data_IF_587590066618
#
_entry.id   IF_587590066618
#
_cell.length_a   1.000
_cell.length_b   1.000
_cell.length_c   1.000
_cell.angle_alpha   90.00
_cell.angle_beta   90.00
_cell.angle_gamma   90.00
#
_symmetry.space_group_name_H-M   'P 1'
#
loop_
_entity.id
_entity.type
_entity.pdbx_description
1 polymer ?
#
# COMPACT_ATOMS: atom_id res chain seq x y z
N UNK A 1 13.67 -16.49 -1.80
CA UNK A 1 13.00 -17.40 -0.33
C UNK A 1 14.22 -16.54 0.70
N UNK A 2 13.73 -15.32 1.44
CA UNK A 2 14.24 -14.99 2.48
C UNK A 2 14.29 -15.80 3.52
N UNK A 3 14.93 -16.13 4.75
CA UNK A 3 15.29 -16.27 5.77
C UNK A 3 13.98 -16.82 6.59
N UNK A 4 13.53 -15.44 7.01
CA UNK A 4 12.26 -15.15 7.88
C UNK A 4 11.21 -16.14 7.11
N UNK A 5 10.67 -15.40 5.64
CA UNK A 5 9.69 -16.23 4.94
C UNK A 5 9.55 -17.76 5.37
N UNK A 6 10.92 -18.40 4.90
CA UNK A 6 11.05 -19.70 5.12
C UNK A 6 10.61 -19.99 6.60
N UNK A 7 10.97 -19.24 7.95
CA UNK A 7 11.32 -19.76 8.91
C UNK A 7 9.71 -19.90 9.40
N UNK A 8 9.11 -18.74 9.34
CA UNK A 8 7.40 -18.36 9.53
C UNK A 8 6.90 -19.41 8.24
N UNK A 9 6.90 -19.40 7.28
CA UNK A 9 6.01 -20.63 6.48
C UNK A 9 6.50 -22.22 6.90
N UNK A 10 7.92 -22.79 7.41
CA UNK A 10 8.17 -23.96 7.72
C UNK A 10 8.06 -24.50 9.04
N UNK A 11 8.36 -23.26 9.70
CA UNK A 11 9.15 -23.76 11.00
C UNK A 11 8.03 -23.20 12.22
N UNK A 12 7.31 -21.84 12.12
CA UNK A 12 7.01 -21.25 13.66
C UNK A 12 6.02 -22.20 13.36
N UNK A 13 5.09 -22.61 14.36
CA UNK A 13 3.71 -23.03 14.71
C UNK A 13 2.76 -22.38 15.43
N UNK A 14 1.25 -21.94 15.32
CA UNK A 14 0.77 -21.17 16.10
C UNK A 14 0.82 -21.51 17.82
N UNK A 15 1.18 -20.46 18.54
CA UNK A 15 1.19 -20.70 19.88
C UNK A 15 2.76 -20.32 20.56
N UNK A 16 4.00 -20.86 19.73
CA UNK A 16 4.72 -19.97 19.37
C UNK A 16 5.45 -18.47 20.00
N UNK A 17 6.18 -18.57 20.63
CA UNK A 17 6.64 -16.77 21.25
C UNK A 17 7.66 -16.37 20.17
N UNK A 18 7.57 -15.61 19.92
CA UNK A 18 8.45 -14.51 19.25
C UNK A 18 8.87 -13.50 19.42
N UNK A 19 9.50 -13.21 19.41
CA UNK A 19 10.27 -11.64 19.67
C UNK A 19 10.16 -10.80 18.67
N UNK A 20 9.67 -9.45 18.80
CA UNK A 20 9.54 -8.47 17.91
C UNK A 20 10.37 -7.54 18.36
N UNK A 21 11.13 -6.30 17.57
CA UNK A 21 11.59 -5.22 18.05
C UNK A 21 10.76 -3.98 16.83
N UNK A 22 10.53 -3.14 17.41
CA UNK A 22 10.20 -2.03 16.21
C UNK A 22 9.57 -1.08 17.50
N UNK A 23 8.69 0.30 16.98
CA UNK A 23 8.46 0.20 15.65
C UNK A 23 9.50 0.77 14.81
N UNK A 24 9.98 0.47 13.94
CA UNK A 24 10.71 1.28 13.12
C UNK A 24 10.27 1.79 11.87
N UNK A 25 11.21 2.54 10.70
CA UNK A 25 10.66 3.66 9.48
C UNK A 25 10.04 4.75 10.19
N UNK A 26 9.58 5.19 8.99
CA UNK A 26 8.42 6.36 8.89
C UNK A 26 6.98 6.62 8.29
N UNK A 27 6.34 5.14 7.87
CA UNK A 27 5.19 4.96 7.19
C UNK A 27 4.33 4.17 8.56
N UNK A 28 3.88 5.00 8.95
CA UNK A 28 2.94 4.87 10.18
C UNK A 28 1.37 6.00 10.00
N UNK A 29 0.06 5.91 10.24
CA UNK A 29 -0.74 6.85 10.28
C UNK A 29 -0.70 7.79 10.60
N UNK A 30 -0.56 8.73 10.24
CA UNK A 30 -0.85 10.47 10.91
C UNK A 30 -1.66 10.44 11.22
N UNK A 31 -2.43 10.46 12.80
CA UNK A 31 -3.53 10.19 13.42
C UNK A 31 -4.29 11.77 13.42
N UNK A 32 -3.62 12.74 13.24
CA UNK A 32 -3.67 14.13 13.22
C UNK A 32 -3.96 14.45 12.16
N UNK A 33 -3.54 14.31 10.83
CA UNK A 33 -4.22 14.54 9.91
C UNK A 33 -5.27 14.36 9.32
N UNK A 34 -6.08 15.50 8.65
CA UNK A 34 -7.01 16.00 8.72
C UNK A 34 -7.93 15.69 6.60
N UNK A 35 -6.56 16.45 6.27
CA UNK A 35 -6.96 15.99 4.72
C UNK A 35 -7.34 14.70 3.99
N UNK A 36 -7.26 14.17 2.82
CA UNK A 36 -7.67 12.59 2.24
C UNK A 36 -6.36 11.90 2.40
N UNK A 37 -6.75 10.49 2.74
CA UNK A 37 -5.83 9.92 3.38
C UNK A 37 -5.43 8.72 1.89
N UNK A 38 -4.52 8.52 1.09
CA UNK A 38 -3.93 7.34 -0.31
C UNK A 38 -3.25 6.66 0.66
N UNK A 39 -3.70 5.26 0.31
CA UNK A 39 -2.83 3.51 0.47
C UNK A 39 -2.45 3.71 -1.08
N UNK A 40 -1.18 3.84 -1.53
CA UNK A 40 -0.79 2.66 -2.84
C UNK A 40 -0.39 1.79 -2.49
N UNK A 41 -0.70 0.55 -3.07
CA UNK A 41 0.04 -1.07 -2.57
C UNK A 41 0.29 -1.86 -3.68
N UNK A 42 1.59 -2.53 -3.75
CA UNK A 42 2.03 -3.44 -4.75
C UNK A 42 2.55 -4.95 -4.21
N UNK A 43 2.17 -6.26 -4.43
CA UNK A 43 2.47 -7.28 -3.84
C UNK A 43 2.50 -7.44 -2.18
N UNK A 44 3.38 -7.65 -1.57
CA UNK A 44 3.62 -8.04 -0.17
C UNK A 44 3.51 -7.00 0.83
N UNK A 45 3.44 -5.16 -0.11
CA UNK A 45 2.92 -3.93 -0.06
C UNK A 45 1.54 -3.62 0.40
N UNK A 46 0.71 -4.68 0.04
CA UNK A 46 -0.71 -4.25 0.69
C UNK A 46 -0.57 -4.59 2.79
N UNK A 47 0.45 -5.53 3.42
CA UNK A 47 0.53 -5.50 4.84
C UNK A 47 0.70 -4.03 5.33
N UNK A 48 1.48 -3.19 5.30
CA UNK A 48 1.28 -2.21 5.91
C UNK A 48 0.37 -1.45 5.41
N UNK A 49 -0.27 -1.21 4.31
CA UNK A 49 -0.96 -0.33 3.75
C UNK A 49 -2.46 -0.57 4.22
N UNK A 50 -2.57 -1.75 4.59
CA UNK A 50 -3.85 -2.70 4.66
C UNK A 50 -3.79 -1.96 6.60
N UNK A 51 -2.64 -1.90 7.20
CA UNK A 51 -2.53 -1.80 8.38
C UNK A 51 -2.85 -0.10 8.87
N UNK A 52 -2.36 0.55 7.89
CA UNK A 52 -2.89 1.95 7.78
C UNK A 52 -4.58 2.39 7.51
N UNK A 53 -5.18 1.64 6.56
CA UNK A 53 -6.63 1.39 6.39
C UNK A 53 -7.13 1.01 7.99
N UNK A 54 -7.38 -0.03 8.50
CA UNK A 54 -7.28 -0.61 9.56
C UNK A 54 -7.20 0.35 10.63
N UNK A 55 -6.08 0.83 11.14
CA UNK A 55 -6.00 2.17 11.98
C UNK A 55 -6.41 3.35 11.80
N UNK A 56 -7.10 3.56 10.62
CA UNK A 56 -7.83 4.71 9.96
C UNK A 56 -9.11 4.37 10.55
N UNK A 57 -9.69 3.61 10.58
CA UNK A 57 -10.79 2.79 11.17
C UNK A 57 -11.09 2.82 12.71
N UNK A 58 -10.39 2.26 13.36
CA UNK A 58 -9.83 1.66 14.66
C UNK A 58 -10.02 3.49 15.17
N UNK A 59 -9.79 4.34 14.74
CA UNK A 59 -9.39 5.77 15.29
C UNK A 59 -10.57 6.77 14.51
N UNK A 60 -11.62 5.74 14.03
CA UNK A 60 -13.02 6.85 13.61
C UNK A 60 -12.59 7.64 12.59
N UNK A 61 -11.49 7.92 12.15
CA UNK A 61 -11.14 8.68 11.37
C UNK A 61 -12.05 9.29 10.16
N UNK A 62 -12.58 10.80 9.78
CA UNK A 62 -13.76 10.90 9.04
C UNK A 62 -13.21 11.66 7.18
N UNK A 63 -12.08 11.45 7.35
CA UNK A 63 -11.33 12.03 6.09
C UNK A 63 -11.62 10.65 5.57
N UNK A 64 -11.43 11.13 3.98
CA UNK A 64 -11.81 10.27 2.70
C UNK A 64 -10.50 9.53 2.97
N UNK A 65 -10.83 8.02 2.70
CA UNK A 65 -9.95 7.53 3.10
C UNK A 65 -9.92 6.45 1.35
N UNK A 66 -8.50 6.41 0.57
CA UNK A 66 -8.41 5.98 -0.75
C UNK A 66 -7.30 4.82 -0.79
N UNK A 67 -7.80 3.54 -0.95
CA UNK A 67 -6.71 2.57 -1.02
C UNK A 67 -6.93 1.77 -2.36
N UNK A 68 -5.71 2.17 -3.36
CA UNK A 68 -5.22 1.56 -4.61
C UNK A 68 -4.68 0.63 -4.42
N UNK A 69 -4.82 -1.09 -4.58
CA UNK A 69 -4.22 -2.14 -4.73
C UNK A 69 -3.28 -2.67 -6.04
N UNK A 70 -2.26 -2.80 -6.64
CA UNK A 70 -1.77 -3.43 -7.57
C UNK A 70 -1.51 -4.85 -7.04
N UNK A 71 -1.67 -5.57 -8.53
CA UNK A 71 -1.17 -7.03 -8.72
C UNK A 71 -0.76 -7.28 -9.91
N UNK A 72 -0.06 -8.35 -10.37
CA UNK A 72 -0.14 -8.74 -11.43
C UNK A 72 -1.28 -9.83 -12.21
N UNK A 73 -1.76 -10.55 -11.42
CA UNK A 73 -2.77 -11.04 -11.81
C UNK A 73 -4.33 -11.17 -10.26
N UNK A 74 -5.72 -12.13 -11.07
CA UNK A 74 -6.45 -11.92 -9.40
C UNK A 74 -6.12 -12.73 -8.56
N UNK A 75 -5.31 -13.51 -9.09
CA UNK A 75 -5.05 -14.67 -7.97
C UNK A 75 -3.60 -13.71 -7.07
N UNK A 76 -3.49 -12.75 -7.25
CA UNK A 76 -1.91 -12.25 -6.53
C UNK A 76 -2.50 -11.57 -5.46
N UNK A 77 -4.08 -11.29 -5.38
CA UNK A 77 -4.54 -10.35 -4.27
C UNK A 77 -4.92 -11.06 -3.22
N UNK A 78 -4.33 -10.77 -1.98
CA UNK A 78 -4.72 -11.13 -0.77
C UNK A 78 -5.93 -9.76 -0.30
N UNK A 79 -6.46 -10.71 0.95
CA UNK A 79 -7.21 -9.45 1.89
C UNK A 79 -8.28 -9.08 1.33
N UNK A 80 -8.59 -8.79 0.01
CA UNK A 80 -9.69 -8.29 -0.93
C UNK A 80 -11.29 -8.19 0.42
N UNK A 81 -11.61 -9.40 0.65
CA UNK A 81 -12.41 -9.44 1.34
C UNK A 81 -12.38 -8.42 2.90
N UNK A 82 -11.04 -8.22 3.14
CA UNK A 82 -10.95 -7.09 4.09
C UNK A 82 -11.42 -5.81 4.33
N UNK A 83 -10.68 -5.26 2.46
CA UNK A 83 -11.06 -4.42 1.73
C UNK A 83 -12.35 -4.13 1.93
N UNK A 84 -13.47 -4.68 1.80
CA UNK A 84 -14.61 -4.97 1.05
C UNK A 84 -15.37 -4.49 1.83
N UNK A 85 -15.18 -5.59 3.32
CA UNK A 85 -15.99 -5.06 4.43
C UNK A 85 -15.63 -3.28 4.92
N UNK A 86 -14.37 -3.11 5.26
CA UNK A 86 -14.13 -1.65 5.30
C UNK A 86 -14.68 -1.00 4.09
N UNK A 87 -14.84 -0.81 2.97
CA UNK A 87 -15.76 -0.13 2.28
C UNK A 87 -17.08 0.24 2.57
N UNK A 88 -17.73 -1.35 2.72
CA UNK A 88 -18.95 -1.53 3.04
C UNK A 88 -19.41 -0.96 4.30
N UNK A 89 -18.93 -0.83 5.52
CA UNK A 89 -19.09 -0.37 6.98
C UNK A 89 -18.28 0.95 6.87
N UNK A 90 -17.93 1.74 6.05
CA UNK A 90 -17.43 2.78 6.23
C UNK A 90 -17.90 3.67 4.39
N UNK A 91 -18.23 4.50 4.65
CA UNK A 91 -18.69 5.17 3.29
C UNK A 91 -17.52 6.59 2.90
N UNK A 92 -16.37 6.60 3.74
CA UNK A 92 -15.47 7.23 3.37
C UNK A 92 -14.68 7.09 3.12
N UNK A 93 -15.01 5.15 3.32
CA UNK A 93 -13.38 4.57 2.52
C UNK A 93 -13.71 3.88 1.66
N UNK A 94 -12.71 4.24 0.27
CA UNK A 94 -13.02 3.81 -1.04
C UNK A 94 -11.70 2.33 -0.89
N UNK A 95 -12.17 1.37 -1.91
CA UNK A 95 -10.70 0.66 -2.46
C UNK A 95 -10.85 0.31 -3.88
N UNK A 96 -10.29 0.52 -4.52
CA UNK A 96 -9.50 -0.22 -5.66
C UNK A 96 -8.41 -1.17 -6.37
N UNK A 97 -8.87 -2.41 -6.99
CA UNK A 97 -8.31 -3.23 -7.09
C UNK A 97 -7.71 -2.93 -8.68
N UNK A 98 -6.45 -3.10 -9.05
CA UNK A 98 -6.02 -2.85 -10.20
C UNK A 98 -4.83 -3.78 -10.42
N UNK A 99 -5.09 -4.40 -11.69
CA UNK A 99 -4.27 -5.70 -12.59
C UNK A 99 -3.61 -5.24 -13.46
N UNK A 100 -2.20 -5.43 -13.44
CA UNK A 100 -1.49 -5.14 -14.32
C UNK A 100 -1.20 -5.99 -15.51
N UNK A 101 -1.63 -7.15 -15.55
CA UNK A 101 -1.30 -7.94 -16.67
C UNK A 101 -2.76 -7.29 -17.50
N UNK A 102 -2.57 -7.79 -18.59
CA UNK A 102 -3.81 -7.12 -19.29
C UNK A 102 -5.34 -8.14 -19.68
N UNK A 103 -4.93 -9.42 -18.85
CA UNK A 103 -5.79 -10.22 -19.30
C UNK A 103 -7.45 -9.53 -18.19
N UNK A 104 -8.38 -8.89 -19.33
CA UNK A 104 -9.79 -8.52 -18.81
C UNK A 104 -10.10 -9.61 -17.68
N UNK A 105 -10.13 -9.16 -16.17
CA UNK A 105 -11.08 -9.35 -15.13
C UNK A 105 -12.38 -8.91 -15.16
N UNK A 106 -13.40 -9.34 -15.18
CA UNK A 106 -14.75 -8.69 -14.88
C UNK A 106 -15.28 -7.93 -13.70
N UNK A 107 -14.61 -6.44 -13.46
CA UNK A 107 -15.27 -5.58 -12.95
C UNK A 107 -13.82 -5.31 -11.70
N UNK A 108 -12.68 -5.49 -12.56
CA UNK A 108 -11.38 -4.76 -12.09
C UNK A 108 -10.57 -4.22 -13.15
N UNK A 109 -10.33 -3.21 -12.88
CA UNK A 109 -9.56 -1.91 -13.85
C UNK A 109 -8.01 -2.39 -14.15
N UNK A 110 -7.77 -2.58 -15.52
CA UNK A 110 -6.27 -3.54 -15.92
C UNK A 110 -5.79 -1.93 -16.06
N UNK A 111 -4.35 -1.76 -15.81
CA UNK A 111 -2.83 -1.11 -15.94
C UNK A 111 -2.44 -0.96 -15.10
N UNK A 112 -1.53 0.20 -14.66
CA UNK A 112 -0.33 0.03 -13.48
C UNK A 112 -1.46 1.12 -12.75
N UNK A 113 -0.83 0.68 -11.06
CA UNK A 113 -1.84 1.09 -10.31
C UNK A 113 -1.27 3.18 -9.59
N UNK A 114 -0.46 3.61 -10.47
CA UNK A 114 -0.13 4.88 -10.11
C UNK A 114 -0.49 5.96 -11.43
N UNK A 115 -0.96 4.34 -13.06
CA UNK A 115 -2.05 5.56 -13.65
C UNK A 115 -3.15 5.62 -13.35
N UNK A 116 -3.74 4.61 -13.16
CA UNK A 116 -5.37 4.66 -12.08
C UNK A 116 -5.63 5.75 -11.12
N UNK A 117 -4.61 5.98 -10.03
CA UNK A 117 -4.90 6.85 -9.44
C UNK A 117 -4.70 8.68 -10.24
N UNK A 118 -3.83 8.43 -10.71
CA UNK A 118 -3.84 9.53 -11.65
C UNK A 118 -5.10 10.36 -12.50
N UNK A 119 -5.74 8.65 -12.76
CA UNK A 119 -7.08 9.25 -13.47
C UNK A 119 -8.17 9.32 -12.95
N UNK A 120 -7.99 9.32 -11.44
CA UNK A 120 -9.26 9.18 -10.28
C UNK A 120 -8.98 10.45 -9.56
N UNK A 121 -7.57 11.04 -9.62
CA UNK A 121 -7.42 12.60 -8.57
C UNK A 121 -6.50 13.09 -9.44
N UNK A 122 -7.35 14.41 -9.64
CA UNK A 122 -6.78 15.34 -10.30
C UNK A 122 -6.10 16.46 -9.27
N UNK A 123 -6.44 16.48 -8.35
CA UNK A 123 -5.67 17.61 -7.27
C UNK A 123 -5.17 17.00 -6.07
N UNK A 124 -4.04 16.74 -5.49
CA UNK A 124 -3.43 16.32 -4.02
C UNK A 124 -3.43 16.99 -3.37
N UNK A 125 -3.78 18.47 -3.19
CA UNK A 125 -3.67 18.83 -1.84
C UNK A 125 -4.32 18.66 -0.96
N UNK A 126 -3.37 18.65 0.08
CA UNK A 126 -4.14 18.19 1.06
C UNK A 126 -4.06 16.44 1.69
N UNK A 127 -3.25 16.36 0.71
CA UNK A 127 -3.13 14.40 0.76
C UNK A 127 -2.01 14.14 1.69
N UNK A 128 -2.53 12.97 2.09
CA UNK A 128 -1.15 12.28 2.70
C UNK A 128 -1.46 10.79 2.33
N UNK A 129 -0.44 9.95 1.67
CA UNK A 129 0.33 9.54 1.12
C UNK A 129 0.98 8.38 1.52
N UNK A 130 0.56 7.16 1.28
CA UNK A 130 0.68 6.12 2.29
C UNK A 130 1.64 5.20 0.67
N UNK A 131 2.71 4.15 0.41
CA UNK A 131 3.04 3.78 -0.85
C UNK A 131 3.81 2.61 -0.07
N UNK A 132 3.86 1.59 -0.61
CA UNK A 132 4.41 0.08 -0.03
C UNK A 132 4.55 -0.90 -1.23
N UNK A 133 5.48 -1.65 -1.66
CA UNK A 133 5.94 -2.46 -2.12
C UNK A 133 7.04 -2.72 -3.25
N UNK A 134 7.04 -3.39 -4.42
CA UNK A 134 8.32 -2.89 -5.07
C UNK A 134 8.53 -1.96 -5.43
N UNK A 135 10.07 -1.53 -5.58
CA UNK A 135 11.03 -0.55 -5.70
C UNK A 135 10.19 0.19 -6.96
N UNK A 136 10.72 -0.23 -8.35
CA UNK A 136 9.83 0.22 -9.20
C UNK A 136 8.73 1.05 -9.26
N UNK A 137 7.66 0.53 -8.69
CA UNK A 137 6.00 1.64 -8.12
C UNK A 137 6.41 2.41 -7.09
N UNK A 138 6.91 1.78 -6.67
CA UNK A 138 7.22 3.11 -5.01
C UNK A 138 8.16 4.67 -5.77
N UNK A 139 8.97 4.26 -6.48
CA UNK A 139 10.02 5.29 -7.20
C UNK A 139 9.60 5.89 -8.18
N UNK A 140 8.55 5.28 -8.95
CA UNK A 140 7.81 6.16 -9.94
C UNK A 140 6.76 6.45 -8.95
N UNK A 141 6.26 6.59 -8.15
CA UNK A 141 5.15 7.31 -7.17
C UNK A 141 6.02 8.31 -6.76
N UNK A 142 6.76 8.10 -6.05
CA UNK A 142 7.41 9.34 -5.57
C UNK A 142 8.20 10.60 -6.40
N UNK A 143 8.37 10.03 -7.55
CA UNK A 143 9.04 11.38 -8.19
C UNK A 143 7.66 11.93 -9.04
N UNK A 144 6.74 11.57 -9.51
CA UNK A 144 5.11 11.75 -9.94
C UNK A 144 4.76 12.83 -9.16
N UNK A 145 4.36 12.09 -7.98
CA UNK A 145 3.32 13.44 -6.75
C UNK A 145 4.22 13.98 -6.71
N UNK A 146 5.39 14.66 -6.32
CA UNK A 146 5.84 15.61 -5.96
C UNK A 146 5.29 16.76 -7.59
N UNK A 147 5.49 15.85 -8.44
CA UNK A 147 5.42 17.23 -9.37
C UNK A 147 3.98 17.48 -10.31
N UNK A 148 2.40 17.23 -9.31
CA UNK A 148 1.41 17.15 -9.05
C UNK A 148 0.97 17.84 -7.49
N UNK A 149 1.82 18.49 -7.69
CA UNK A 149 1.66 19.55 -5.87
C UNK A 149 1.69 19.12 -4.59
N UNK A 150 2.08 17.71 -4.45
CA UNK A 150 2.15 16.71 -3.01
C UNK A 150 3.40 17.15 -2.22
N UNK A 151 3.64 17.50 -1.15
CA UNK A 151 4.21 18.25 -0.75
C UNK A 151 5.22 16.67 -0.12
N UNK A 152 6.80 16.63 -0.40
CA UNK A 152 7.47 15.08 -0.01
C UNK A 152 7.06 14.90 1.42
N UNK A 153 7.01 15.57 2.00
CA UNK A 153 6.89 15.63 3.57
C UNK A 153 5.53 14.65 3.88
N UNK A 154 4.68 14.65 2.74
CA UNK A 154 3.27 14.18 3.17
C UNK A 154 3.34 12.58 2.15
N UNK A 155 4.66 12.02 1.79
CA UNK A 155 4.74 11.03 1.32
C UNK A 155 5.73 10.08 2.06
N UNK A 156 5.16 8.86 2.55
CA UNK A 156 5.46 8.04 3.26
C UNK A 156 5.39 6.44 2.22
N UNK A 157 7.14 6.33 2.24
CA UNK A 157 7.43 5.07 1.27
C UNK A 157 7.77 3.98 2.21
N UNK A 158 7.33 3.04 1.60
CA UNK A 158 8.60 1.42 2.22
C UNK A 158 8.11 0.71 1.26
N UNK A 159 9.27 0.90 0.15
CA UNK A 159 9.57 0.12 -0.81
C UNK A 159 10.55 -1.22 -0.21
N UNK A 160 10.44 -2.36 -1.01
CA UNK A 160 10.62 -3.81 -0.79
C UNK A 160 11.78 -3.89 -1.53
N UNK A 161 13.26 -3.99 -1.44
CA UNK A 161 14.13 -4.14 -1.94
C UNK A 161 14.27 -5.64 -1.73
N UNK A 162 14.82 -6.26 -2.65
CA UNK A 162 15.74 -7.79 -2.13
C UNK A 162 17.13 -7.34 -2.40
N UNK A 163 18.12 -8.38 -1.78
CA UNK A 163 19.38 -8.60 -1.73
C UNK A 163 19.83 -8.32 -3.36
N UNK A 164 19.39 -8.83 -4.14
CA UNK A 164 19.94 -8.92 -5.61
C UNK A 164 19.77 -7.42 -6.26
N UNK A 165 18.64 -6.19 -5.57
CA UNK A 165 18.66 -5.11 -5.98
C UNK A 165 19.14 -4.14 -5.03
N UNK A 166 19.62 -4.51 -3.93
CA UNK A 166 20.60 -3.40 -2.96
C UNK A 166 22.26 -3.41 -3.29
N UNK A 167 22.68 -4.52 -4.31
CA UNK A 167 23.87 -4.40 -4.79
C UNK A 167 23.69 -3.76 -6.18
N UNK A 168 22.71 -3.29 -6.99
CA UNK A 168 22.88 -2.76 -8.04
C UNK A 168 22.70 -1.21 -7.83
N UNK A 169 22.35 -0.47 -6.61
CA UNK A 169 22.24 0.93 -6.47
C UNK A 169 23.32 1.21 -5.08
N UNK A 170 24.16 0.63 -5.26
CA UNK A 170 25.44 1.10 -4.39
C UNK A 170 26.73 0.71 -5.06
N UNK A 171 26.67 0.46 -6.34
CA UNK A 171 27.69 0.22 -7.30
C UNK A 171 27.98 1.39 -8.60
#
# INVERSE_FOLDING_TARGET
>A
NGLLSKYVSEKLSVGEKVKITGPYGNSYLREKHKGPILGIAGGTGLAPILSIALASQEKKMKQPVSIYIGARKENDFYYLEQFKKLSNNNPNFNFFPIISDQTKVNNIRTGLVTDAVMEDIEDFDGFKVYLAGPPPMVEAAEKLFPNLGLRKNDIHADAFYNKYEEFKNNG
#
